data_IF_926189622569
#
_entry.id   IF_926189622569
#
_cell.length_a   1.000
_cell.length_b   1.000
_cell.length_c   1.000
_cell.angle_alpha   90.00
_cell.angle_beta   90.00
_cell.angle_gamma   90.00
#
_symmetry.space_group_name_H-M   'P 1'
#
loop_
_entity.id
_entity.type
_entity.pdbx_description
1 polymer ?
#
# COMPACT_ATOMS: atom_id res chain seq x y z
N UNK A 1 28.55 34.54 -36.88
CA UNK A 1 27.95 35.01 -36.36
C UNK A 1 27.19 33.65 -36.74
N UNK A 2 26.56 32.65 -35.88
CA UNK A 2 25.44 31.39 -35.93
C UNK A 2 24.42 31.70 -35.89
N UNK A 3 23.26 30.77 -36.40
CA UNK A 3 22.22 30.54 -36.39
C UNK A 3 21.45 30.42 -35.36
N UNK A 4 22.14 29.87 -34.03
CA UNK A 4 21.51 30.09 -32.19
C UNK A 4 21.07 31.36 -32.08
N UNK A 5 22.53 32.30 -32.63
CA UNK A 5 22.68 33.66 -31.93
C UNK A 5 21.85 34.66 -33.20
N UNK A 6 21.01 34.47 -34.19
CA UNK A 6 20.12 35.06 -35.08
C UNK A 6 18.82 34.68 -34.37
N UNK A 7 18.82 33.05 -33.67
CA UNK A 7 17.15 32.96 -33.52
C UNK A 7 17.53 33.82 -31.72
N UNK A 8 18.54 33.94 -31.45
CA UNK A 8 17.86 34.55 -29.70
C UNK A 8 18.27 35.68 -30.25
N UNK A 9 18.38 36.52 -30.83
CA UNK A 9 18.48 38.34 -31.10
C UNK A 9 17.02 38.11 -31.42
N UNK A 10 16.64 37.74 -32.09
CA UNK A 10 14.89 37.56 -32.96
C UNK A 10 14.14 37.26 -31.48
N UNK A 11 14.21 36.19 -30.94
CA UNK A 11 13.08 35.96 -29.80
C UNK A 11 13.55 37.37 -28.89
N UNK A 12 14.68 37.88 -28.59
CA UNK A 12 14.72 39.29 -27.37
C UNK A 12 14.36 39.91 -28.28
N UNK A 13 14.38 40.39 -29.23
CA UNK A 13 13.62 41.53 -29.59
C UNK A 13 12.61 41.55 -29.56
N UNK A 14 11.70 40.12 -29.85
CA UNK A 14 9.98 40.33 -30.09
C UNK A 14 9.70 39.94 -28.15
N UNK A 15 10.28 40.18 -27.78
CA UNK A 15 9.74 39.96 -25.89
C UNK A 15 10.07 41.90 -25.51
N UNK A 16 10.68 42.63 -26.36
CA UNK A 16 10.83 44.01 -26.13
C UNK A 16 9.90 44.74 -26.17
N UNK A 17 9.35 45.45 -25.03
CA UNK A 17 8.00 45.86 -24.25
C UNK A 17 7.05 45.04 -23.62
N UNK A 18 6.97 44.09 -23.99
CA UNK A 18 6.43 43.22 -23.18
C UNK A 18 6.61 42.63 -21.73
N UNK A 19 5.61 42.55 -20.95
CA UNK A 19 5.57 41.74 -19.37
C UNK A 19 5.03 40.88 -19.20
N UNK A 20 6.14 40.01 -18.38
CA UNK A 20 5.94 38.45 -18.21
C UNK A 20 4.49 38.93 -17.18
N UNK A 21 3.62 37.39 -17.94
CA UNK A 21 2.31 37.38 -17.37
C UNK A 21 2.84 36.87 -15.66
N UNK A 22 2.16 37.70 -14.66
CA UNK A 22 2.83 37.36 -13.30
C UNK A 22 1.89 35.72 -12.93
N UNK A 23 2.83 35.07 -12.32
CA UNK A 23 2.50 33.44 -11.97
C UNK A 23 1.56 33.59 -11.68
N UNK A 24 0.38 33.13 -11.61
CA UNK A 24 -1.08 33.47 -10.26
C UNK A 24 -1.06 32.03 -10.45
N UNK A 25 0.16 31.32 -9.83
CA UNK A 25 -0.66 29.68 -8.83
C UNK A 25 -0.01 29.55 -7.60
N UNK A 26 -0.61 28.78 -6.98
CA UNK A 26 -0.38 28.59 -5.49
C UNK A 26 1.12 27.58 -5.52
N UNK A 27 2.16 28.26 -5.48
CA UNK A 27 3.46 27.44 -5.05
C UNK A 27 3.50 26.83 -4.80
N UNK A 28 2.82 26.35 -3.30
CA UNK A 28 2.38 25.56 -2.40
C UNK A 28 2.26 24.22 -3.10
N UNK A 29 1.29 23.98 -3.68
CA UNK A 29 0.94 22.79 -4.60
C UNK A 29 2.14 22.11 -5.39
N UNK A 30 3.09 22.50 -5.58
CA UNK A 30 4.47 22.54 -6.38
C UNK A 30 5.39 21.84 -5.36
N UNK A 31 5.53 22.78 -4.39
CA UNK A 31 6.84 22.41 -3.42
C UNK A 31 6.25 21.45 -1.88
N UNK A 32 4.75 21.26 -1.93
CA UNK A 32 4.39 20.46 -0.85
C UNK A 32 3.97 19.17 -1.23
N UNK A 33 4.14 18.30 -0.34
CA UNK A 33 3.28 17.00 -1.02
C UNK A 33 2.09 16.88 -0.57
N UNK A 34 0.74 16.94 -1.15
CA UNK A 34 -0.57 16.67 -1.16
C UNK A 34 -0.72 16.05 0.01
N UNK A 35 -1.61 16.49 1.15
CA UNK A 35 -2.24 15.48 2.24
C UNK A 35 -3.37 15.40 2.21
N UNK A 36 -3.90 14.04 2.28
CA UNK A 36 -5.47 14.55 2.75
C UNK A 36 -6.07 14.83 4.25
N UNK A 37 -6.89 15.36 4.76
CA UNK A 37 -7.05 15.72 6.31
C UNK A 37 -7.15 14.10 6.95
N UNK A 38 -6.96 14.14 8.29
CA UNK A 38 -6.19 13.21 8.89
C UNK A 38 -7.84 12.08 9.15
N UNK A 39 -8.58 12.89 9.38
CA UNK A 39 -10.20 12.55 9.48
C UNK A 39 -10.61 11.45 8.12
N UNK A 40 -9.92 12.18 7.07
CA UNK A 40 -10.29 11.40 5.70
C UNK A 40 -9.57 10.48 4.88
N UNK A 41 -8.62 10.14 5.68
CA UNK A 41 -7.30 9.54 5.27
C UNK A 41 -7.74 7.58 5.23
N UNK A 42 -8.34 7.75 6.04
CA UNK A 42 -9.22 5.95 6.54
C UNK A 42 -9.62 5.33 5.52
N UNK A 43 -10.85 6.55 4.94
CA UNK A 43 -12.23 6.30 4.13
C UNK A 43 -11.41 6.53 2.74
N UNK A 44 -10.37 7.30 2.59
CA UNK A 44 -10.07 7.56 1.44
C UNK A 44 -9.41 6.35 0.95
N UNK A 45 -8.43 6.07 1.67
CA UNK A 45 -7.82 4.86 1.35
C UNK A 45 -8.59 3.24 1.16
N UNK A 46 -9.77 3.07 2.16
CA UNK A 46 -10.70 2.40 1.85
C UNK A 46 -11.60 2.43 0.19
N UNK A 47 -11.58 3.44 -0.08
CA UNK A 47 -12.25 3.62 -0.82
C UNK A 47 -11.42 3.45 -2.62
N UNK A 48 -9.97 3.44 -2.14
CA UNK A 48 -9.41 3.03 -3.03
C UNK A 48 -8.95 1.77 -3.10
N UNK A 49 -8.99 0.96 -2.29
CA UNK A 49 -8.53 -0.28 -2.11
C UNK A 49 -10.07 -1.07 -2.95
N UNK A 50 -11.25 -0.52 -2.30
CA UNK A 50 -12.48 -1.26 -2.87
C UNK A 50 -12.76 -1.30 -4.45
N UNK A 51 -12.26 0.31 -4.90
CA UNK A 51 -12.03 0.81 -6.20
C UNK A 51 -11.51 -0.14 -7.22
N UNK A 52 -10.79 -1.43 -6.89
CA UNK A 52 -9.74 -2.43 -7.42
C UNK A 52 -10.58 -3.63 -6.87
N UNK A 53 -11.72 -3.91 -6.75
CA UNK A 53 -12.46 -4.92 -5.75
C UNK A 53 -12.12 -5.72 -4.67
N UNK A 54 -10.93 -4.77 -4.31
CA UNK A 54 -10.38 -5.10 -2.72
C UNK A 54 -11.66 -5.23 -1.73
N UNK A 55 -11.58 -6.20 -0.84
CA UNK A 55 -12.25 -6.13 0.08
C UNK A 55 -11.44 -5.43 1.27
N UNK A 56 -12.47 -4.86 1.89
CA UNK A 56 -11.49 -4.07 3.34
C UNK A 56 -12.37 -4.14 4.20
N UNK A 57 -11.55 -4.90 5.43
CA UNK A 57 -12.40 -4.81 6.96
C UNK A 57 -11.81 -3.96 8.20
N UNK A 58 -12.35 -3.17 8.15
CA UNK A 58 -11.82 -1.89 9.05
C UNK A 58 -11.76 -2.40 10.47
N UNK A 59 -10.64 -2.17 11.38
CA UNK A 59 -10.72 -2.64 12.70
C UNK A 59 -9.46 -1.78 13.07
N UNK A 60 -9.67 -2.11 14.52
CA UNK A 60 -8.42 -1.45 15.84
C UNK A 60 -7.29 -2.41 15.76
N UNK A 61 -5.94 -2.09 16.31
CA UNK A 61 -4.80 -2.60 16.28
C UNK A 61 -4.81 -4.01 17.61
N UNK A 62 -6.52 -3.75 18.72
CA UNK A 62 -6.33 -4.95 19.74
C UNK A 62 -7.36 -6.10 19.15
N UNK A 63 -8.37 -5.39 17.91
CA UNK A 63 -9.32 -7.00 17.25
C UNK A 63 -8.88 -7.20 16.00
N UNK A 64 -7.89 -6.57 15.25
CA UNK A 64 -7.81 -7.59 14.07
C UNK A 64 -7.38 -8.63 14.28
N UNK A 65 -6.69 -9.64 15.09
CA UNK A 65 -6.48 -10.84 14.32
C UNK A 65 -7.39 -11.55 14.64
N UNK A 66 -8.79 -11.44 15.47
CA UNK A 66 -10.08 -11.80 15.56
C UNK A 66 -10.79 -11.91 14.56
N UNK A 67 -10.47 -10.55 13.54
CA UNK A 67 -11.44 -10.38 12.23
C UNK A 67 -10.92 -10.91 11.46
N UNK A 68 -9.16 -11.12 11.19
CA UNK A 68 -8.47 -12.10 10.27
C UNK A 68 -9.31 -13.67 10.28
N UNK A 69 -9.71 -13.83 11.47
CA UNK A 69 -10.21 -15.41 11.82
C UNK A 69 -11.17 -15.74 11.64
N UNK A 70 -12.15 -14.38 11.49
CA UNK A 70 -13.49 -14.13 10.96
C UNK A 70 -13.71 -14.45 9.48
N UNK A 71 -12.61 -13.49 9.18
CA UNK A 71 -12.57 -13.45 7.55
C UNK A 71 -11.97 -15.11 6.96
N UNK A 72 -11.36 -15.68 7.54
CA UNK A 72 -10.81 -17.23 7.11
C UNK A 72 -11.79 -17.63 7.19
N UNK A 73 -12.91 -17.86 8.08
CA UNK A 73 -13.74 -18.92 8.45
C UNK A 73 -14.53 -18.40 7.29
N UNK A 74 -15.46 -17.42 7.46
CA UNK A 74 -15.96 -17.27 6.03
C UNK A 74 -15.32 -17.89 4.78
N UNK A 75 -14.80 -17.75 4.41
CA UNK A 75 -14.34 -18.49 3.10
C UNK A 75 -13.61 -19.69 3.35
N UNK A 76 -13.39 -20.61 4.12
CA UNK A 76 -13.03 -22.20 4.41
C UNK A 76 -12.00 -22.06 4.51
N UNK A 77 -10.97 -20.94 4.73
CA UNK A 77 -9.54 -20.90 4.63
C UNK A 77 -9.27 -21.43 5.89
N UNK A 78 -8.64 -23.08 6.18
CA UNK A 78 -7.98 -23.25 7.53
C UNK A 78 -6.38 -23.31 7.74
N UNK A 79 -6.03 -22.87 6.58
CA UNK A 79 -4.36 -22.56 6.83
C UNK A 79 -3.72 -21.41 6.11
N UNK A 80 -3.48 -20.72 6.67
CA UNK A 80 -2.62 -19.39 6.64
C UNK A 80 -0.79 -19.34 6.39
N UNK A 81 -0.73 -19.18 5.46
CA UNK A 81 0.79 -18.74 5.25
C UNK A 81 1.05 -17.06 6.06
N UNK A 82 2.20 -17.16 7.08
CA UNK A 82 2.39 -16.15 7.83
C UNK A 82 3.74 -16.16 7.86
N UNK A 83 4.64 -14.71 7.84
CA UNK A 83 5.69 -14.45 8.46
C UNK A 83 6.02 -14.57 9.99
N UNK A 84 6.07 -15.36 10.56
CA UNK A 84 6.47 -15.34 12.44
C UNK A 84 7.42 -14.52 12.85
N UNK A 85 8.34 -14.24 12.35
CA UNK A 85 10.07 -12.97 12.39
C UNK A 85 8.69 -11.65 12.79
N UNK A 86 7.51 -10.85 11.44
CA UNK A 86 7.08 -10.44 12.06
C UNK A 86 6.22 -9.99 13.32
N UNK A 87 6.07 -8.61 13.45
CA UNK A 87 5.15 -8.37 14.55
C UNK A 87 3.61 -9.16 14.75
N UNK A 88 3.07 -8.30 13.43
CA UNK A 88 1.94 -8.78 12.72
C UNK A 88 2.10 -10.52 12.89
N UNK A 89 2.95 -11.30 12.11
CA UNK A 89 2.87 -12.97 12.86
C UNK A 89 3.03 -12.92 14.02
N UNK A 90 3.69 -12.71 14.95
CA UNK A 90 3.61 -12.91 16.23
C UNK A 90 2.66 -12.56 17.21
N UNK A 91 1.91 -11.88 16.60
CA UNK A 91 0.44 -11.14 17.20
C UNK A 91 -0.52 -11.96 16.76
N UNK A 92 -0.84 -12.58 15.41
CA UNK A 92 -1.44 -13.37 14.87
C UNK A 92 -1.63 -14.50 15.74
N UNK A 93 -0.22 -15.37 15.96
CA UNK A 93 -0.29 -16.56 16.25
C UNK A 93 -0.33 -16.70 17.85
N UNK A 94 0.15 -15.08 18.90
CA UNK A 94 -0.16 -15.27 20.30
C UNK A 94 -1.57 -15.60 20.17
N UNK A 95 -2.24 -14.52 19.52
CA UNK A 95 -3.95 -14.61 19.53
C UNK A 95 -4.23 -16.25 19.34
N UNK A 96 -4.29 -16.57 17.92
CA UNK A 96 -4.48 -18.17 17.79
C UNK A 96 -4.82 -19.22 18.56
N UNK A 97 -3.60 -19.07 19.70
CA UNK A 97 -2.86 -19.88 20.37
C UNK A 97 -3.71 -19.63 22.03
N UNK A 98 -3.87 -18.06 22.21
CA UNK A 98 -4.87 -17.78 22.84
C UNK A 98 -6.47 -18.02 23.34
N UNK A 99 -6.81 -18.19 21.78
CA UNK A 99 -8.43 -18.36 21.56
C UNK A 99 -8.52 -19.91 21.24
N UNK A 100 -7.47 -20.86 21.11
CA UNK A 100 -7.51 -22.00 21.12
C UNK A 100 -8.02 -22.43 19.50
N UNK A 101 -7.47 -21.52 18.53
CA UNK A 101 -8.06 -21.20 17.16
C UNK A 101 -7.78 -22.70 16.02
N UNK A 102 -8.53 -22.98 15.65
CA UNK A 102 -7.83 -24.52 14.48
C UNK A 102 -6.95 -24.31 13.54
N UNK A 103 -7.07 -22.91 13.56
CA UNK A 103 -6.65 -22.05 11.98
C UNK A 103 -5.09 -22.82 11.84
N UNK A 104 -4.11 -23.28 10.67
CA UNK A 104 -3.29 -24.07 10.70
C UNK A 104 -1.97 -22.89 10.22
N UNK A 105 -1.52 -22.37 10.78
CA UNK A 105 -0.27 -21.40 10.78
C UNK A 105 0.91 -21.48 9.80
N UNK A 106 1.32 -21.69 8.66
CA UNK A 106 2.36 -22.06 8.05
C UNK A 106 3.57 -20.92 8.34
N UNK A 107 4.86 -21.61 7.89
CA UNK A 107 5.83 -20.53 7.65
C UNK A 107 7.37 -20.71 6.56
N UNK A 108 7.21 -19.82 5.58
CA UNK A 108 8.45 -20.37 4.95
C UNK A 108 9.91 -20.86 5.83
N UNK A 109 9.92 -22.41 6.04
CA UNK A 109 10.60 -22.82 7.28
C UNK A 109 11.67 -24.23 6.62
N UNK A 110 11.43 -23.81 5.25
CA UNK A 110 11.99 -25.28 4.47
C UNK A 110 12.69 -24.33 3.47
N UNK A 111 14.02 -24.65 2.48
CA UNK A 111 14.15 -24.31 1.21
C UNK A 111 13.33 -23.82 0.27
N UNK A 112 13.42 -22.96 -0.43
CA UNK A 112 12.86 -22.63 -1.35
C UNK A 112 11.92 -23.64 -2.82
N UNK A 113 13.31 -24.55 -2.74
CA UNK A 113 13.11 -25.52 -3.84
C UNK A 113 12.05 -26.79 -3.42
N UNK A 114 12.31 -26.74 -1.61
CA UNK A 114 11.23 -27.90 -1.60
C UNK A 114 9.68 -27.24 -1.11
N UNK A 115 9.98 -25.99 -1.18
CA UNK A 115 8.79 -24.89 -1.13
C UNK A 115 7.36 -24.48 -2.18
N UNK A 116 8.08 -24.73 -3.33
CA UNK A 116 7.39 -24.66 -4.79
C UNK A 116 5.97 -25.26 -4.74
N UNK A 117 6.16 -26.02 -4.56
CA UNK A 117 4.80 -26.99 -4.88
C UNK A 117 3.83 -26.53 -3.64
N UNK A 118 3.87 -26.42 -2.24
CA UNK A 118 3.12 -25.73 -1.33
C UNK A 118 3.00 -24.54 -1.38
N UNK A 119 3.43 -23.86 -2.29
CA UNK A 119 3.48 -22.18 -2.67
C UNK A 119 2.09 -22.05 -3.54
N UNK A 120 2.65 -22.98 -4.77
CA UNK A 120 1.44 -22.52 -5.76
C UNK A 120 0.57 -23.23 -5.83
N UNK A 121 0.41 -24.13 -5.28
CA UNK A 121 -0.60 -25.90 -5.21
C UNK A 121 -1.47 -26.07 -3.77
N UNK A 122 -0.52 -25.20 -2.37
CA UNK A 122 -1.41 -25.26 -1.61
C UNK A 122 -1.54 -24.26 -0.02
N UNK A 123 -1.24 -23.54 -0.80
CA UNK A 123 -1.30 -21.89 -0.01
C UNK A 123 -2.64 -21.16 -0.91
N UNK A 124 -3.96 -21.02 0.07
CA UNK A 124 -4.80 -19.94 -0.66
C UNK A 124 -5.17 -18.34 -0.08
N UNK A 125 -4.11 -18.71 0.72
CA UNK A 125 -3.98 -17.16 1.58
C UNK A 125 -2.55 -17.19 2.15
N UNK A 126 -2.44 -15.79 2.32
CA UNK A 126 -1.27 -15.33 3.12
C UNK A 126 -1.37 -13.94 3.55
N UNK A 127 -0.89 -14.08 5.42
CA UNK A 127 -0.63 -12.47 5.92
C UNK A 127 0.29 -11.82 5.69
N UNK A 128 0.30 -10.83 5.08
CA UNK A 128 1.46 -9.66 5.24
C UNK A 128 1.11 -8.41 5.36
N UNK A 129 2.55 -7.60 5.31
CA UNK A 129 2.36 -6.47 6.02
C UNK A 129 2.26 -5.47 5.16
N UNK A 130 2.42 -3.97 5.20
CA UNK A 130 3.02 -3.33 4.36
C UNK A 130 3.99 -2.04 4.87
N UNK A 131 5.12 -1.28 4.58
CA UNK A 131 5.49 -0.63 4.92
C UNK A 131 4.84 1.16 5.23
N UNK A 132 4.04 1.58 4.89
CA UNK A 132 3.12 2.36 5.14
C UNK A 132 3.71 3.99 4.52
#
# INVERSE_FOLDING_TARGET
MNAKERIFAKLRASLKDTSPVVDDYDAHVLTEPWRYRAEARVDRLRQMLEAVHGETLVTNSAAWPARVLEALAARGIEELLVSPATEHGRQLAAHCAHVGAALRLKAYDRPIEDWKEELFFRTLASLTGTLG
#
